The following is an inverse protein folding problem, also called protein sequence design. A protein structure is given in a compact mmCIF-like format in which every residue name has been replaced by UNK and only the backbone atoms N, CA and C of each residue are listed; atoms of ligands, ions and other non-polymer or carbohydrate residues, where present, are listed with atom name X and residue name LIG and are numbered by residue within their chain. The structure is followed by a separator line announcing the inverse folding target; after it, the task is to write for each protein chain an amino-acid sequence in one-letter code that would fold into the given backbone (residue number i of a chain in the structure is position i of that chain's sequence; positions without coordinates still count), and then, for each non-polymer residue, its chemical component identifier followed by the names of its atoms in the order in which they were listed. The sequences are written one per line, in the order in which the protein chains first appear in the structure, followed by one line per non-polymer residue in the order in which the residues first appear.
data_IF_668889350831
#
_entry.id   IF_668889350831
#
_cell.length_a   1.000
_cell.length_b   1.000
_cell.length_c   1.000
_cell.angle_alpha   90.00
_cell.angle_beta   90.00
_cell.angle_gamma   90.00
#
_symmetry.space_group_name_H-M   'P 1'
#
loop_
_entity.id
_entity.type
_entity.pdbx_description
1 polymer ?
#
# COMPACT_ATOMS: atom_id res chain seq x y z
N UNK A 1 5.91 -8.15 25.48
CA UNK A 1 6.39 -7.44 24.27
C UNK A 1 5.16 -6.57 23.86
N UNK A 2 5.44 -5.30 24.13
CA UNK A 2 4.92 -4.42 23.80
C UNK A 2 3.91 -4.34 22.10
N UNK A 3 5.14 -4.29 21.49
CA UNK A 3 4.79 -4.34 20.07
C UNK A 3 3.76 -5.56 19.70
N UNK A 4 3.77 -7.02 20.32
CA UNK A 4 2.91 -7.85 19.70
C UNK A 4 0.88 -6.95 20.19
N UNK A 5 1.40 -6.45 20.89
CA UNK A 5 0.02 -5.64 21.76
C UNK A 5 -0.75 -4.96 20.77
N UNK A 6 0.49 -3.73 20.03
CA UNK A 6 -0.01 -3.05 19.44
C UNK A 6 -0.45 -3.27 17.83
N UNK A 7 0.32 -4.58 17.41
CA UNK A 7 0.09 -5.13 16.34
C UNK A 7 -1.07 -6.99 16.50
N UNK A 8 -1.62 -6.84 17.55
CA UNK A 8 -2.91 -6.99 17.69
C UNK A 8 -3.89 -6.10 17.28
N UNK A 9 -4.04 -5.41 17.89
CA UNK A 9 -5.00 -4.29 18.04
C UNK A 9 -5.01 -3.73 16.57
N UNK A 10 -4.06 -3.64 15.25
CA UNK A 10 -3.48 -3.75 14.12
C UNK A 10 -4.28 -4.70 13.09
N UNK A 11 -4.16 -5.89 13.84
CA UNK A 11 -4.73 -7.07 12.97
C UNK A 11 -6.43 -7.15 13.24
N UNK A 12 -6.87 -7.23 14.49
CA UNK A 12 -8.33 -6.81 14.92
C UNK A 12 -9.10 -5.66 13.94
N UNK A 13 -8.35 -4.55 13.55
CA UNK A 13 -8.63 -2.97 13.03
C UNK A 13 -8.84 -3.52 11.70
N UNK A 14 -8.13 -4.08 11.14
CA UNK A 14 -8.28 -4.89 9.60
C UNK A 14 -8.85 -5.37 9.56
N UNK A 15 -9.16 -6.78 10.46
CA UNK A 15 -9.67 -7.76 10.52
C UNK A 15 -11.24 -7.87 10.95
N UNK A 16 -11.46 -6.79 11.38
CA UNK A 16 -12.86 -6.10 10.99
C UNK A 16 -13.54 -5.00 10.27
N UNK A 17 -12.72 -4.77 9.34
CA UNK A 17 -12.59 -4.11 7.77
C UNK A 17 -12.63 -4.82 7.16
N UNK A 18 -11.82 -5.90 6.84
CA UNK A 18 -11.88 -7.19 6.37
C UNK A 18 -13.14 -8.10 6.01
N UNK A 19 -14.28 -8.33 7.28
CA UNK A 19 -15.07 -8.74 7.30
C UNK A 19 -16.56 -7.76 6.67
N UNK A 20 -16.24 -6.63 7.11
CA UNK A 20 -17.30 -5.54 6.87
C UNK A 20 -17.62 -5.48 5.14
N UNK A 21 -16.16 -5.49 4.30
CA UNK A 21 -15.78 -5.68 2.82
C UNK A 21 -16.59 -6.63 2.24
N UNK A 22 -16.90 -8.11 3.09
CA UNK A 22 -17.06 -9.56 2.55
C UNK A 22 -15.37 -10.33 2.37
N UNK A 23 -14.73 -9.82 2.18
CA UNK A 23 -13.00 -9.98 2.12
C UNK A 23 -13.10 -11.40 2.63
N UNK A 24 -12.16 -12.44 2.04
CA UNK A 24 -12.19 -14.09 1.36
C UNK A 24 -10.84 -13.58 3.07
N UNK A 25 -9.90 -12.74 2.59
CA UNK A 25 -8.74 -12.34 3.27
C UNK A 25 -7.98 -10.92 3.09
N UNK A 26 -6.95 -11.02 3.40
CA UNK A 26 -5.99 -10.01 3.45
C UNK A 26 -4.40 -10.31 3.02
N UNK A 27 -4.18 -9.62 2.19
CA UNK A 27 -2.80 -10.04 1.17
C UNK A 27 -1.54 -9.03 1.89
N UNK A 28 -2.30 -7.79 2.02
CA UNK A 28 -0.94 -7.30 3.10
C UNK A 28 -1.89 -5.67 3.46
N UNK A 29 -0.60 -5.71 4.26
CA UNK A 29 -1.29 -4.13 5.58
C UNK A 29 -0.44 -3.15 5.31
N UNK A 30 -0.59 -1.65 4.90
CA UNK A 30 -0.31 -0.65 5.33
C UNK A 30 0.21 0.06 6.32
N UNK A 31 1.14 0.08 6.97
CA UNK A 31 1.27 0.71 8.60
C UNK A 31 2.21 2.11 8.28
N UNK A 32 1.85 2.88 8.57
CA UNK A 32 2.82 4.09 8.80
C UNK A 32 3.23 4.25 10.23
N UNK A 33 4.71 4.46 10.80
CA UNK A 33 5.59 4.39 11.98
C UNK A 33 6.10 5.49 11.66
N UNK A 34 6.00 6.57 12.89
CA UNK A 34 6.68 7.99 13.33
C UNK A 34 8.12 7.58 13.98
N UNK A 35 8.93 8.03 13.67
CA UNK A 35 10.56 7.28 14.62
C UNK A 35 10.29 8.24 15.83
N UNK A 36 9.14 9.33 16.59
CA UNK A 36 9.16 9.01 17.25
C UNK A 36 7.77 8.70 18.64
N UNK A 37 7.25 7.72 17.67
CA UNK A 37 6.21 6.74 18.28
C UNK A 37 6.51 6.01 19.15
N UNK A 38 7.62 5.85 19.52
CA UNK A 38 8.49 4.62 20.06
C UNK A 38 8.18 3.17 20.05
N UNK A 39 8.04 2.87 19.15
CA UNK A 39 7.70 1.34 18.51
C UNK A 39 9.33 1.59 17.56
N UNK A 40 9.43 0.25 17.63
CA UNK A 40 10.59 -0.63 17.17
C UNK A 40 9.82 -1.01 15.63
N UNK A 41 10.33 -0.74 14.21
CA UNK A 41 9.99 -1.21 12.93
C UNK A 41 10.63 -2.71 12.93
N UNK A 42 11.55 -2.95 13.53
CA UNK A 42 12.48 -4.31 13.17
C UNK A 42 11.30 -5.17 14.00
N UNK A 43 11.03 -4.80 15.64
CA UNK A 43 10.10 -5.47 16.38
C UNK A 43 8.66 -5.64 15.47
N UNK A 44 7.84 -4.59 14.81
CA UNK A 44 7.05 -4.90 14.52
C UNK A 44 6.95 -6.14 13.39
N UNK A 45 8.17 -6.16 12.40
CA UNK A 45 8.28 -7.39 11.72
C UNK A 45 8.65 -8.39 12.47
N UNK A 46 9.53 -8.73 13.18
CA UNK A 46 9.41 -9.77 13.75
C UNK A 46 8.25 -10.11 14.66
N UNK A 47 7.64 -9.51 15.25
CA UNK A 47 6.01 -9.86 16.01
C UNK A 47 4.81 -9.85 15.40
N UNK A 48 4.60 -9.53 13.76
CA UNK A 48 3.77 -9.58 12.74
C UNK A 48 2.97 -11.08 12.91
N UNK A 49 3.82 -11.98 12.05
CA UNK A 49 3.10 -13.36 12.38
C UNK A 49 3.05 -14.38 13.06
N UNK A 50 3.23 -13.67 14.32
CA UNK A 50 2.62 -13.75 15.78
C UNK A 50 1.53 -13.27 16.71
N UNK A 51 1.41 -12.12 15.55
CA UNK A 51 0.05 -11.19 15.98
C UNK A 51 -0.61 -11.92 15.22
N UNK A 52 -0.83 -11.52 14.23
CA UNK A 52 -2.09 -12.23 13.27
C UNK A 52 -2.63 -13.85 12.76
N UNK A 53 -1.79 -14.52 13.60
CA UNK A 53 -2.23 -16.15 13.96
C UNK A 53 -3.40 -16.08 14.43
N UNK A 54 -3.99 -17.19 13.28
CA UNK A 54 -5.61 -17.38 13.71
C UNK A 54 -6.32 -16.26 13.00
N UNK A 55 -6.08 -15.09 12.57
CA UNK A 55 -7.24 -14.56 12.21
C UNK A 55 -6.98 -14.23 10.85
N UNK A 56 -8.03 -13.50 10.24
CA UNK A 56 -8.38 -13.59 8.65
C UNK A 56 -7.60 -12.51 8.23
N UNK A 57 -6.42 -12.07 8.66
CA UNK A 57 -4.68 -11.03 8.62
C UNK A 57 -3.59 -12.15 8.42
N UNK A 58 -3.92 -13.63 8.93
CA UNK A 58 -3.10 -14.41 8.63
C UNK A 58 -2.71 -14.87 7.54
N UNK A 59 -1.03 -14.63 6.96
CA UNK A 59 -0.10 -14.52 5.65
C UNK A 59 -0.46 -13.37 5.60
N UNK A 60 -0.77 -12.10 5.40
CA UNK A 60 -0.69 -10.62 4.86
C UNK A 60 0.67 -10.34 5.37
N UNK A 61 1.07 -9.18 4.32
CA UNK A 61 2.43 -8.89 4.40
C UNK A 61 2.30 -8.05 5.21
N UNK A 62 3.70 -7.06 6.25
CA UNK A 62 3.02 -5.80 6.96
C UNK A 62 4.21 -5.28 5.75
N UNK A 63 3.86 -3.82 5.63
CA UNK A 63 4.43 -3.07 4.32
C UNK A 63 4.32 -1.85 5.94
N UNK A 64 6.07 -1.05 5.40
CA UNK A 64 5.65 -0.38 6.97
C UNK A 64 6.19 1.34 6.12
N UNK A 65 5.78 1.94 6.18
CA UNK A 65 6.12 3.52 6.08
C UNK A 65 6.41 3.95 7.78
N UNK A 66 8.41 4.36 7.46
CA UNK A 66 8.62 5.05 7.98
C UNK A 66 9.15 6.32 8.23
N UNK A 67 7.83 7.11 9.60
CA UNK A 67 7.81 8.88 8.68
C UNK A 67 8.50 9.26 10.14
N UNK A 68 9.75 10.08 9.50
CA UNK A 68 10.95 11.01 10.01
C UNK A 68 10.20 11.83 10.58
N UNK A 69 10.54 12.21 12.20
CA UNK A 69 10.11 13.79 13.05
C UNK A 69 10.72 14.57 12.17
N UNK A 70 9.58 15.21 12.34
CA UNK A 70 9.46 16.85 11.39
C UNK A 70 9.48 18.14 12.30
N UNK A 71 10.22 18.71 12.50
CA UNK A 71 9.34 20.50 12.97
C UNK A 71 9.12 21.14 12.03
N UNK A 72 8.17 22.31 12.56
CA UNK A 72 8.25 23.68 11.40
C UNK A 72 8.85 24.45 12.05
N UNK A 73 10.10 24.91 10.97
CA UNK A 73 10.58 26.33 11.89
C UNK A 73 10.25 27.73 11.12
N UNK A 74 9.55 28.28 12.56
CA UNK A 74 8.95 29.67 11.83
C UNK A 74 10.20 30.57 11.44
N UNK A 75 11.74 30.14 11.44
CA UNK A 75 12.79 31.21 11.36
C UNK A 75 12.75 30.41 9.30
N UNK A 76 12.70 29.52 9.19
CA UNK A 76 13.18 29.00 7.79
C UNK A 76 11.44 28.57 7.10
N UNK A 77 10.53 29.23 7.21
CA UNK A 77 8.78 29.02 6.85
C UNK A 77 9.11 27.45 6.47
N UNK A 78 9.59 26.66 7.06
CA UNK A 78 9.41 25.26 6.54
C UNK A 78 9.62 24.25 7.55
N UNK A 79 9.19 23.26 7.33
CA UNK A 79 9.26 21.48 8.03
C UNK A 79 10.41 21.18 7.57
N UNK A 80 11.19 20.66 8.88
CA UNK A 80 12.49 20.38 9.20
C UNK A 80 12.44 19.18 9.50
N UNK A 81 13.43 17.98 8.95
CA UNK A 81 13.73 16.59 9.44
C UNK A 81 14.30 16.92 11.07
N UNK A 82 14.04 16.06 12.27
CA UNK A 82 15.01 15.91 13.21
C UNK A 82 15.56 14.68 13.48
N UNK A 83 16.60 14.13 13.78
CA UNK A 83 16.81 13.17 14.55
C UNK A 83 16.56 12.99 15.86
N UNK A 84 16.66 11.92 16.67
CA UNK A 84 16.30 11.63 17.82
C UNK A 84 17.23 12.39 18.90
N UNK A 85 18.19 13.12 18.43
CA UNK A 85 18.88 14.00 18.83
C UNK A 85 18.75 15.57 19.19
N UNK A 86 18.45 16.00 17.88
CA UNK A 86 17.74 17.40 17.78
C UNK A 86 16.78 17.96 18.50
N UNK A 87 16.25 17.35 19.24
CA UNK A 87 14.87 17.51 19.64
C UNK A 87 14.52 18.87 20.26
N UNK A 88 13.95 19.89 19.54
CA UNK A 88 13.98 20.96 19.66
C UNK A 88 14.51 22.04 19.34
N UNK A 89 15.29 21.82 18.20
CA UNK A 89 16.15 22.83 17.53
C UNK A 89 16.01 22.56 15.75
N UNK A 90 15.58 23.43 15.20
CA UNK A 90 15.51 23.59 13.50
C UNK A 90 17.38 23.55 13.02
N UNK A 91 17.80 22.21 12.42
CA UNK A 91 19.06 21.81 12.20
C UNK A 91 19.80 22.57 11.07
N UNK A 92 18.90 23.51 10.49
CA UNK A 92 19.07 24.47 9.63
C UNK A 92 19.74 25.80 9.98
N UNK A 93 18.83 26.64 11.07
CA UNK A 93 19.58 27.77 11.14
C UNK A 93 19.60 27.80 12.89
N UNK A 94 19.38 26.67 13.51
CA UNK A 94 19.58 26.45 14.88
C UNK A 94 18.38 27.18 15.92
N UNK A 95 17.47 27.88 14.98
CA UNK A 95 16.28 28.00 16.13
C UNK A 95 15.65 27.14 16.48
N UNK A 96 15.24 27.32 18.19
CA UNK A 96 14.63 26.59 19.15
C UNK A 96 12.62 26.22 18.67
N UNK A 97 12.30 25.25 18.02
CA UNK A 97 11.46 24.75 17.21
C UNK A 97 10.64 23.46 18.22
N UNK A 98 9.54 23.95 18.96
CA UNK A 98 8.43 22.69 19.73
C UNK A 98 7.58 22.41 18.82
N UNK A 99 6.99 23.03 17.38
CA UNK A 99 6.00 22.45 17.05
C UNK A 99 6.68 21.20 16.12
N UNK A 100 6.17 20.21 16.65
CA UNK A 100 6.26 18.67 15.88
C UNK A 100 5.08 18.71 14.89
N UNK A 101 5.56 18.06 13.53
CA UNK A 101 4.33 18.09 12.56
C UNK A 101 4.13 16.64 12.08
N UNK A 102 5.11 15.83 12.58
CA UNK A 102 5.65 14.45 11.48
C UNK A 102 6.68 13.73 12.70
N UNK A 103 6.15 12.44 12.74
CA UNK A 103 7.15 11.40 13.58
C UNK A 103 6.12 10.85 14.58
N UNK A 104 4.87 10.76 15.22
CA UNK A 104 4.17 10.47 15.76
C UNK A 104 3.34 9.33 15.63
N UNK A 105 3.64 9.04 14.50
CA UNK A 105 2.39 8.24 13.34
C UNK A 105 2.31 6.97 13.74
N UNK A 106 1.49 6.30 14.15
CA UNK A 106 0.99 4.65 14.16
C UNK A 106 -0.57 4.56 13.52
N UNK A 107 -0.07 4.24 12.63
CA UNK A 107 -2.01 4.43 11.77
C UNK A 107 -1.60 3.48 10.73
N UNK A 108 -2.72 2.64 10.67
CA UNK A 108 -2.71 1.83 9.13
C UNK A 108 -3.42 2.23 8.01
N UNK A 109 -2.47 2.72 7.09
CA UNK A 109 -3.14 3.36 5.48
C UNK A 109 -3.28 2.79 4.83
N UNK A 110 -3.69 1.12 4.72
CA UNK A 110 -4.47 1.01 3.89
C UNK A 110 -4.43 -0.78 3.90
N UNK A 111 -5.33 -1.71 3.67
CA UNK A 111 -5.33 -3.27 3.50
C UNK A 111 -5.77 -3.50 2.38
N UNK A 112 -5.35 -4.72 1.52
CA UNK A 112 -5.13 -5.08 0.49
C UNK A 112 -6.06 -6.29 0.48
N UNK A 113 -7.80 -6.60 0.43
CA UNK A 113 -8.10 -7.09 0.59
C UNK A 113 -8.71 -7.97 -0.33
N UNK A 114 -8.70 -9.24 -0.03
CA UNK A 114 -9.21 -10.68 -1.51
C UNK A 114 -10.79 -10.28 -1.10
N UNK A 115 -11.19 -9.59 -1.85
CA UNK A 115 -12.63 -9.90 -2.26
C UNK A 115 -13.37 -10.70 -3.13
N UNK A 116 -14.55 -11.54 -3.22
CA UNK A 116 -15.40 -12.48 -4.16
C UNK A 116 -15.47 -11.81 -5.33
N UNK A 117 -15.15 -12.10 -6.49
CA UNK A 117 -15.08 -12.06 -7.56
C UNK A 117 -14.11 -11.06 -8.47
N UNK A 118 -13.15 -10.59 -7.36
CA UNK A 118 -12.09 -9.81 -8.41
C UNK A 118 -11.17 -10.75 -8.59
N UNK A 119 -11.35 -11.74 -9.50
CA UNK A 119 -9.75 -12.59 -10.26
C UNK A 119 -9.16 -11.43 -10.93
N UNK A 120 -7.83 -11.06 -10.48
CA UNK A 120 -6.83 -9.95 -11.06
C UNK A 120 -6.85 -10.79 -12.58
N UNK A 121 -7.37 -10.13 -13.51
CA UNK A 121 -6.81 -10.49 -14.73
C UNK A 121 -5.48 -9.77 -15.25
N UNK A 122 -4.77 -11.09 -14.42
CA UNK A 122 -3.33 -11.13 -15.00
C UNK A 122 -3.61 -11.46 -16.58
N UNK A 123 -3.57 -9.89 -17.39
CA UNK A 123 -3.34 -10.58 -19.21
C UNK A 123 -1.54 -10.41 -19.81
N UNK A 124 -1.85 -12.06 -19.54
CA UNK A 124 -0.12 -12.38 -20.55
C UNK A 124 -0.50 -12.45 -21.92
N UNK A 125 -1.20 -10.99 -22.37
CA UNK A 125 -1.22 -10.45 -23.54
C UNK A 125 -0.10 -11.06 -24.59
N UNK A 126 0.46 -12.05 -24.49
CA UNK A 126 2.01 -12.55 -25.37
C UNK A 126 1.54 -13.59 -26.18
N UNK A 127 0.20 -14.02 -27.14
CA UNK A 127 0.47 -15.10 -27.71
C UNK A 127 -1.06 -15.33 -28.77
N UNK A 128 -0.60 -15.07 -29.56
CA UNK A 128 -2.11 -15.03 -31.37
C UNK A 128 -2.66 -14.34 -31.52
N UNK A 129 -1.92 -13.19 -31.60
CA UNK A 129 -2.30 -12.41 -33.15
C UNK A 129 -1.98 -13.14 -34.22
N UNK A 130 -2.59 -14.31 -35.20
CA UNK A 130 -2.51 -14.55 -36.51
C UNK A 130 -3.53 -16.09 -36.99
N UNK A 131 -4.58 -15.69 -36.93
CA UNK A 131 -5.44 -16.33 -38.34
C UNK A 131 -7.05 -15.85 -37.94
N UNK A 132 -7.68 -16.02 -38.89
CA UNK A 132 -9.19 -15.77 -39.00
C UNK A 132 -9.58 -14.19 -39.79
N UNK A 133 -8.67 -14.00 -40.72
CA UNK A 133 -9.19 -12.56 -41.68
C UNK A 133 -10.64 -13.95 -42.39
N UNK A 134 -11.52 -13.90 -41.81
CA UNK A 134 -12.86 -14.17 -42.60
C UNK A 134 -13.93 -13.42 -43.07
N UNK A 135 -14.19 -13.17 -44.63
CA UNK A 135 -15.15 -12.90 -45.01
C UNK A 135 -15.98 -11.22 -45.04
N UNK A 136 -15.96 -10.23 -45.71
CA UNK A 136 -17.46 -9.52 -46.43
C UNK A 136 -16.57 -8.44 -47.04
N UNK A 137 -16.32 -9.01 -48.83
CA UNK A 137 -17.25 -8.06 -49.81
C UNK A 137 -17.80 -8.51 -51.19
N UNK A 138 -18.95 -8.51 -50.79
CA UNK A 138 -20.02 -8.84 -52.16
C UNK A 138 -20.48 -7.33 -52.70
N UNK A 139 -19.70 -7.12 -53.45
CA UNK A 139 -20.36 -6.06 -54.84
C UNK A 139 -19.34 -5.73 -55.96
N UNK A 140 -19.33 -6.17 -56.84
CA UNK A 140 -20.38 -6.32 -58.32
C UNK A 140 -20.06 -6.03 -59.70
N UNK A 141 -21.14 -6.42 -60.54
CA UNK A 141 -21.08 -6.20 -62.30
C UNK A 141 -19.86 -6.49 -62.65
N UNK A 142 -19.52 -7.36 -63.95
CA UNK A 142 -18.96 -6.96 -65.17
C UNK A 142 -18.30 -7.72 -66.37
N UNK A 143 -19.37 -8.49 -67.07
CA UNK A 143 -19.35 -8.97 -68.57
C UNK A 143 -18.59 -10.03 -68.82
N UNK A 144 -18.98 -11.32 -69.39
CA UNK A 144 -19.51 -11.72 -70.72
C UNK A 144 -17.81 -12.41 -70.69
N UNK A 145 -17.97 -13.85 -71.35
CA UNK A 145 -17.50 -14.29 -71.95
C UNK A 145 -17.85 -14.99 -73.37
N UNK A 146 -17.19 -14.00 -74.26
CA UNK A 146 -17.21 -14.29 -75.87
C UNK A 146 -16.28 -15.95 -75.91
N UNK A 147 -16.68 -17.00 -76.67
CA UNK A 147 -16.02 -18.02 -77.61
C UNK A 147 -14.82 -17.88 -77.64
N UNK A 148 -14.03 -18.52 -77.58
CA UNK A 148 -12.73 -19.45 -78.20
C UNK A 148 -11.31 -18.45 -78.58
#
# INVERSE_FOLDING_TARGET
MHELGLLRSVAEAVDTAAARAGAAGVQAVGLRVGTLSGVTPEALVGAWPIAVAGTAVAGARLELEVVPATVWCPACGSDQPIDEFFALTCPVCGTPTGTLTHGREFEVTWADLDLPGTTDAVTTDGEAERAAGDEAERAGAGRDPGPQ
#
